data_IF_438069043047
#
_entry.id   IF_438069043047
#
_cell.length_a   1.000
_cell.length_b   1.000
_cell.length_c   1.000
_cell.angle_alpha   90.00
_cell.angle_beta   90.00
_cell.angle_gamma   90.00
#
_symmetry.space_group_name_H-M   'P 1'
#
loop_
_entity.id
_entity.type
_entity.pdbx_description
1 polymer ?
#
# COMPACT_ATOMS: atom_id res chain seq x y z
N UNK A 1 3.84 19.99 4.17
CA UNK A 1 3.26 19.06 3.06
C UNK A 1 2.87 17.94 2.93
N UNK A 2 1.94 17.65 2.42
CA UNK A 2 1.61 16.35 2.44
C UNK A 2 2.09 14.84 2.07
N UNK A 3 2.01 13.97 2.64
CA UNK A 3 3.04 12.76 2.81
C UNK A 3 1.87 11.22 2.40
N UNK A 4 2.45 10.49 1.94
CA UNK A 4 1.73 9.58 1.26
C UNK A 4 2.18 7.85 1.73
N UNK A 5 1.59 6.89 2.41
CA UNK A 5 2.35 5.85 2.77
C UNK A 5 0.94 5.15 2.20
N UNK A 6 1.84 3.72 1.45
CA UNK A 6 1.18 2.75 0.61
C UNK A 6 1.46 1.64 1.65
N UNK A 7 1.08 0.71 1.57
CA UNK A 7 0.97 -0.53 2.20
C UNK A 7 0.60 -1.44 1.72
N UNK A 8 1.56 -2.75 1.57
CA UNK A 8 0.63 -4.20 0.77
C UNK A 8 0.54 -5.25 2.06
N UNK A 9 -0.22 -5.76 1.96
CA UNK A 9 -0.32 -6.84 2.89
C UNK A 9 -0.13 -8.21 2.09
N UNK A 10 0.10 -9.44 3.07
CA UNK A 10 0.11 -10.53 2.40
C UNK A 10 -1.26 -11.18 1.91
N UNK A 11 -1.35 -12.02 0.67
CA UNK A 11 -2.70 -12.96 0.74
C UNK A 11 -2.95 -13.40 2.07
N UNK A 12 -4.32 -13.10 2.13
CA UNK A 12 -4.82 -13.87 2.94
C UNK A 12 -4.68 -13.81 4.99
N UNK A 13 -3.56 -12.67 4.90
CA UNK A 13 -2.64 -12.01 6.54
C UNK A 13 -2.88 -10.55 6.60
N UNK A 14 -4.25 -10.37 6.89
CA UNK A 14 -3.93 -8.35 7.32
C UNK A 14 -2.78 -8.19 8.40
N UNK A 15 -1.90 -8.75 8.61
CA UNK A 15 -0.81 -8.92 9.89
C UNK A 15 0.65 -8.75 9.04
N UNK A 16 0.92 -9.68 7.85
CA UNK A 16 2.49 -9.54 7.72
C UNK A 16 2.52 -8.33 6.14
N UNK A 17 3.33 -7.25 6.36
CA UNK A 17 2.82 -6.37 5.68
C UNK A 17 4.33 -7.30 4.94
N UNK A 18 3.87 -7.27 3.33
CA UNK A 18 4.79 -7.05 2.24
C UNK A 18 5.87 -6.05 1.73
N UNK A 19 4.93 -5.01 1.56
CA UNK A 19 5.99 -3.75 1.25
C UNK A 19 5.10 -2.84 1.87
N UNK A 20 6.01 -1.73 1.98
CA UNK A 20 5.78 -0.35 2.14
C UNK A 20 6.39 0.65 1.03
N UNK A 21 5.70 2.09 0.52
CA UNK A 21 6.26 3.26 -0.09
C UNK A 21 6.13 3.92 0.55
N UNK A 22 7.07 5.13 0.52
CA UNK A 22 6.66 6.32 1.10
C UNK A 22 6.54 7.27 -0.28
N UNK A 23 5.55 8.41 -0.36
CA UNK A 23 5.88 9.15 -1.46
C UNK A 23 5.62 10.59 -1.12
N UNK A 24 5.58 11.50 -1.96
CA UNK A 24 5.44 13.16 -2.04
C UNK A 24 4.12 13.31 -2.52
N UNK A 25 3.61 12.12 -3.58
CA UNK A 25 2.64 12.16 -4.46
C UNK A 25 1.94 11.15 -4.00
N UNK A 26 0.14 11.66 -4.42
CA UNK A 26 -0.63 10.90 -3.95
C UNK A 26 -1.09 9.69 -5.22
N UNK A 27 -0.35 8.42 -4.70
CA UNK A 27 -0.58 6.83 -5.56
C UNK A 27 -2.46 6.58 -5.12
N UNK A 28 -2.54 6.30 -6.35
CA UNK A 28 -3.90 5.81 -6.86
C UNK A 28 -4.24 4.44 -6.94
N UNK A 29 -4.44 3.15 -5.95
CA UNK A 29 -5.15 2.17 -6.04
C UNK A 29 -6.42 1.44 -5.82
N UNK A 30 -6.84 1.08 -6.67
CA UNK A 30 -8.17 0.33 -6.38
C UNK A 30 -8.43 -0.92 -5.98
N UNK A 31 -9.32 -1.38 -5.67
CA UNK A 31 -9.95 -2.36 -4.91
C UNK A 31 -10.14 -3.32 -6.85
N UNK A 32 -9.79 -4.68 -6.68
CA UNK A 32 -10.09 -5.09 -8.28
C UNK A 32 -8.52 -4.93 -8.83
N UNK A 33 -7.98 -4.36 -8.86
CA UNK A 33 -6.65 -3.58 -9.15
C UNK A 33 -5.28 -5.05 -8.96
N UNK A 34 -4.67 -5.33 -10.01
CA UNK A 34 -3.39 -5.73 -9.98
C UNK A 34 -2.38 -5.58 -9.82
N UNK A 35 -1.76 -5.66 -8.62
CA UNK A 35 -0.13 -5.24 -8.32
C UNK A 35 0.52 -6.35 -9.09
N UNK A 36 1.86 -6.00 -10.06
CA UNK A 36 2.94 -6.47 -9.91
C UNK A 36 4.29 -6.27 -8.76
N UNK A 37 4.09 -7.46 -7.53
CA UNK A 37 5.40 -6.90 -6.70
C UNK A 37 6.89 -6.91 -7.06
N UNK A 38 7.12 -7.63 -8.00
CA UNK A 38 8.33 -7.80 -8.49
C UNK A 38 9.09 -6.92 -8.31
N UNK A 39 8.84 -5.63 -9.00
CA UNK A 39 9.85 -4.37 -8.66
C UNK A 39 10.11 -3.70 -6.76
N UNK A 40 8.78 -4.33 -6.18
CA UNK A 40 8.85 -4.06 -4.62
C UNK A 40 8.86 -4.88 -3.63
N UNK A 41 9.23 -6.38 -3.67
CA UNK A 41 9.60 -7.41 -2.78
C UNK A 41 11.16 -7.96 -3.25
N UNK A 42 11.95 -7.93 -4.46
CA UNK A 42 13.35 -8.17 -4.68
C UNK A 42 13.73 -9.34 -4.85
N UNK A 43 12.44 -10.54 -4.62
CA UNK A 43 12.90 -12.12 -4.16
C UNK A 43 11.45 -12.68 -5.01
N UNK A 44 10.35 -12.29 -5.23
CA UNK A 44 8.97 -12.78 -6.17
C UNK A 44 8.39 -12.21 -6.51
N UNK A 45 8.31 -11.91 -8.03
CA UNK A 45 7.28 -11.85 -8.84
C UNK A 45 5.90 -12.39 -8.50
N UNK A 46 5.24 -11.99 -7.52
CA UNK A 46 3.85 -12.47 -7.50
C UNK A 46 3.09 -11.25 -8.31
N UNK A 47 2.26 -11.68 -8.66
CA UNK A 47 1.00 -11.00 -9.37
C UNK A 47 -0.47 -11.31 -8.75
N UNK A 48 -0.70 -10.42 -7.24
CA UNK A 48 -1.73 -9.74 -6.53
C UNK A 48 -2.50 -9.07 -6.60
N UNK A 49 -4.12 -9.56 -6.44
CA UNK A 49 -5.43 -9.00 -6.64
C UNK A 49 -5.56 -7.99 -5.37
N UNK A 50 -5.71 -6.47 -5.86
CA UNK A 50 -6.15 -5.94 -4.29
C UNK A 50 -7.71 -6.53 -4.29
N UNK A 51 -8.23 -6.92 -3.05
CA UNK A 51 -9.36 -7.63 -2.11
C UNK A 51 -10.09 -6.45 -1.79
N UNK A 52 -9.18 -5.32 -1.26
CA UNK A 52 -9.25 -4.48 0.14
C UNK A 52 -8.35 -3.17 0.10
N UNK A 53 -9.28 -1.70 0.13
CA UNK A 53 -8.73 -0.74 0.09
C UNK A 53 -8.79 0.13 1.98
N UNK A 54 -7.92 0.27 3.48
CA UNK A 54 -8.23 0.98 3.92
C UNK A 54 -7.56 1.99 4.15
N UNK A 55 -8.23 3.17 4.31
CA UNK A 55 -7.33 4.96 4.37
C UNK A 55 -7.47 5.61 5.85
N UNK A 56 -6.11 5.80 6.00
CA UNK A 56 -6.00 6.16 7.19
C UNK A 56 -5.64 7.72 7.04
N UNK A 57 -6.08 8.48 7.84
CA UNK A 57 -5.33 10.13 7.72
C UNK A 57 -5.20 10.69 9.12
N UNK A 58 -4.22 11.68 9.15
CA UNK A 58 -3.77 12.24 10.35
C UNK A 58 -2.70 13.22 10.34
N UNK A 59 -2.67 14.26 11.21
CA UNK A 59 -1.75 15.79 11.24
C UNK A 59 -0.58 15.05 11.98
N UNK A 60 0.46 15.38 11.36
CA UNK A 60 1.49 15.46 11.55
C UNK A 60 1.96 16.94 12.03
N UNK A 61 3.77 16.94 12.28
CA UNK A 61 4.09 18.67 12.63
C UNK A 61 4.62 18.66 11.14
N UNK A 62 5.17 18.10 10.24
CA UNK A 62 5.50 17.70 8.80
C UNK A 62 4.54 18.02 7.73
N UNK A 63 2.98 17.69 8.30
CA UNK A 63 1.74 17.84 7.98
C UNK A 63 0.95 16.92 7.90
N UNK A 64 -0.46 16.46 6.55
CA UNK A 64 -1.21 15.40 6.61
C UNK A 64 -0.53 14.68 6.36
N UNK A 65 -0.68 13.45 6.65
CA UNK A 65 0.14 11.62 6.49
C UNK A 65 -1.56 11.01 5.82
N UNK A 66 -1.45 10.70 4.64
CA UNK A 66 -2.22 9.82 4.15
C UNK A 66 -1.50 8.17 3.82
N UNK A 67 -2.22 7.45 5.15
CA UNK A 67 -1.77 5.90 4.50
C UNK A 67 -3.09 5.38 3.99
N UNK A 68 -2.73 4.45 3.08
CA UNK A 68 -3.16 3.11 2.14
C UNK A 68 -2.34 1.76 2.50
N UNK A 69 -3.98 0.94 3.22
CA UNK A 69 -3.54 -0.09 3.38
C UNK A 69 -4.00 -1.17 2.35
N UNK A 70 -3.53 -1.57 1.61
CA UNK A 70 -3.72 -2.68 0.25
C UNK A 70 -3.78 -4.49 0.97
N UNK A 71 -4.99 -4.73 0.69
CA UNK A 71 -5.21 -6.48 1.46
C UNK A 71 -5.39 -6.92 -0.13
N UNK A 72 -4.55 -8.38 -0.08
CA UNK A 72 -4.59 -8.97 -1.38
C UNK A 72 -4.84 -10.33 -1.69
N UNK A 73 -5.59 -10.89 -2.65
CA UNK A 73 -4.97 -12.26 -2.70
C UNK A 73 -4.49 -12.93 -4.24
#
# INVERSE_FOLDING_TARGET
MGRFILEIYEPGDDRTLVASLDSDAPLVVSAGEVLHTGPLTGANNRVLTVTRVEHTFWQSEEGVIHQRRLFTE
#
